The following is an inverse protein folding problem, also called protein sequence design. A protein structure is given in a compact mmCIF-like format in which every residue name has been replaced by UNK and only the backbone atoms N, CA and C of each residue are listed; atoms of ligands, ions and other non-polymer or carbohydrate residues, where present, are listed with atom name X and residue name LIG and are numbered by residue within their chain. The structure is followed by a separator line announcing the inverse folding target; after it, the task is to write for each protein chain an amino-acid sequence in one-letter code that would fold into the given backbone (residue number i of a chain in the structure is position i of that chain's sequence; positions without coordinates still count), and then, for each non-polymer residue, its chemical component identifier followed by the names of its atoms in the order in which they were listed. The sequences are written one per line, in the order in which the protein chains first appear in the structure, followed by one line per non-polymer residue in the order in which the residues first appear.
data_IF_561248592466
#
_entry.id   IF_561248592466
#
_cell.length_a   1.000
_cell.length_b   1.000
_cell.length_c   1.000
_cell.angle_alpha   90.00
_cell.angle_beta   90.00
_cell.angle_gamma   90.00
#
_symmetry.space_group_name_H-M   'P 1'
#
loop_
_entity.id
_entity.type
_entity.pdbx_description
1 polymer ?
#
# COMPACT_ATOMS: atom_id res chain seq x y z
N UNK A 1 -20.80 -3.94 15.93
CA UNK A 1 -20.95 -3.65 14.40
C UNK A 1 -19.13 -4.04 14.01
N UNK A 2 -18.78 -4.80 13.57
CA UNK A 2 -17.00 -5.15 13.05
C UNK A 2 -16.61 -4.34 12.15
N UNK A 3 -15.66 -3.65 12.14
CA UNK A 3 -14.35 -2.91 11.18
C UNK A 3 -13.18 -3.69 10.52
N UNK A 4 -13.54 -4.10 9.13
CA UNK A 4 -12.27 -4.87 9.17
C UNK A 4 -11.35 -3.32 8.62
N UNK A 5 -9.86 -3.33 8.47
CA UNK A 5 -8.66 -2.68 8.54
C UNK A 5 -8.30 -3.55 7.57
N UNK A 6 -8.35 -3.35 5.56
CA UNK A 6 -7.83 -3.79 4.87
C UNK A 6 -6.80 -3.17 4.47
N UNK A 7 -5.57 -3.16 4.30
CA UNK A 7 -4.22 -2.86 3.98
C UNK A 7 -4.17 -3.83 2.13
N UNK A 8 -3.95 -3.15 1.10
CA UNK A 8 -3.79 -3.31 0.05
C UNK A 8 -2.59 -3.37 -0.84
N UNK A 9 -1.74 -4.52 -1.51
CA UNK A 9 -0.63 -4.16 -2.00
C UNK A 9 -0.86 -5.06 -3.10
N UNK A 10 -0.87 -4.12 -4.18
CA UNK A 10 -1.20 -4.14 -5.83
C UNK A 10 0.03 -5.21 -6.65
N UNK A 11 1.15 -4.58 -6.30
CA UNK A 11 1.95 -5.45 -6.89
C UNK A 11 3.04 -7.04 -6.17
N UNK A 12 1.93 -7.30 -4.76
CA UNK A 12 2.94 -8.32 -4.48
C UNK A 12 4.42 -8.11 -3.73
N UNK A 13 4.75 -6.83 -3.42
CA UNK A 13 6.25 -6.47 -2.87
C UNK A 13 6.41 -7.10 -1.62
N UNK A 14 5.27 -7.19 -1.04
CA UNK A 14 5.21 -8.17 0.14
C UNK A 14 5.46 -9.53 0.04
N UNK A 15 5.09 -10.28 -1.19
CA UNK A 15 5.16 -11.42 -1.16
C UNK A 15 6.32 -11.84 -2.08
N UNK A 16 6.78 -11.01 -2.63
CA UNK A 16 8.40 -11.20 -3.42
C UNK A 16 9.40 -10.83 -2.47
N UNK A 17 9.33 -9.55 -2.09
CA UNK A 17 10.35 -9.15 -1.00
C UNK A 17 10.86 -10.21 0.35
N UNK A 18 9.47 -11.02 0.57
CA UNK A 18 9.56 -11.66 1.92
C UNK A 18 9.08 -13.00 2.25
N UNK A 19 8.70 -13.50 0.97
CA UNK A 19 8.31 -14.87 0.69
C UNK A 19 6.91 -15.40 1.74
N UNK A 20 6.29 -13.90 2.28
CA UNK A 20 5.33 -14.21 2.71
C UNK A 20 4.06 -14.56 2.30
N UNK A 21 3.20 -15.95 2.22
CA UNK A 21 1.78 -15.74 1.75
C UNK A 21 0.53 -14.93 2.37
N UNK A 22 -0.32 -14.52 1.46
CA UNK A 22 -1.55 -13.19 1.75
C UNK A 22 -2.66 -14.71 1.45
N UNK A 23 -3.74 -14.15 2.02
CA UNK A 23 -4.13 -13.15 2.83
C UNK A 23 -3.44 -13.30 4.33
N UNK A 24 -2.94 -12.29 4.98
CA UNK A 24 -2.86 -11.92 6.14
C UNK A 24 -3.59 -11.81 6.99
N UNK A 25 -4.45 -12.70 7.95
CA UNK A 25 -5.37 -11.78 8.62
C UNK A 25 -4.69 -12.02 10.21
N UNK A 26 -5.19 -10.52 11.12
CA UNK A 26 -4.81 -10.63 12.58
C UNK A 26 -3.43 -9.59 12.86
N UNK A 27 -4.00 -8.76 13.72
CA UNK A 27 -2.76 -8.05 13.68
C UNK A 27 -1.05 -8.60 14.10
N UNK A 28 -1.04 -9.96 14.60
CA UNK A 28 0.32 -10.06 14.48
C UNK A 28 1.00 -11.09 13.08
N UNK A 29 0.10 -10.91 12.49
CA UNK A 29 0.52 -11.66 10.73
C UNK A 29 0.82 -10.44 10.35
N UNK A 30 0.20 -9.37 10.43
CA UNK A 30 0.52 -8.06 10.02
C UNK A 30 1.87 -7.40 10.72
N UNK A 31 2.49 -7.52 11.72
CA UNK A 31 3.48 -6.62 12.26
C UNK A 31 4.74 -7.40 11.52
N UNK A 32 4.52 -8.89 11.49
CA UNK A 32 5.25 -9.39 11.43
C UNK A 32 5.80 -9.32 9.91
N UNK A 33 4.67 -9.39 8.78
CA UNK A 33 5.18 -9.11 7.49
C UNK A 33 6.17 -7.76 7.41
N UNK A 34 5.03 -6.28 8.10
CA UNK A 34 5.32 -5.08 8.50
C UNK A 34 7.78 -4.92 8.78
N UNK A 35 7.37 -5.96 9.71
CA UNK A 35 9.04 -6.08 10.21
C UNK A 35 9.94 -6.83 9.25
N UNK A 36 8.90 -7.66 8.53
CA UNK A 36 10.15 -8.32 7.41
C UNK A 36 10.38 -8.06 6.33
N UNK A 37 9.38 -7.04 5.87
CA UNK A 37 9.61 -6.69 4.97
C UNK A 37 10.53 -5.22 4.89
N UNK A 38 10.37 -4.37 6.38
CA UNK A 38 10.89 -3.48 6.15
C UNK A 38 12.66 -3.42 6.82
N UNK A 39 13.02 -5.13 6.91
CA UNK A 39 14.14 -5.39 7.05
C UNK A 39 14.97 -5.71 5.65
N UNK A 40 13.88 -6.80 4.94
CA UNK A 40 14.24 -6.65 3.40
C UNK A 40 14.49 -5.36 2.14
N UNK A 41 13.55 -4.67 2.65
CA UNK A 41 13.42 -3.10 1.83
C UNK A 41 13.22 -2.07 2.79
N UNK A 42 13.95 -1.46 3.63
CA UNK A 42 13.44 -0.13 4.48
C UNK A 42 13.09 0.96 3.32
N UNK A 43 13.48 1.28 2.30
CA UNK A 43 12.47 1.93 1.45
C UNK A 43 11.16 2.19 0.99
N UNK A 44 10.82 0.76 0.87
CA UNK A 44 9.44 0.37 0.27
C UNK A 44 8.46 1.10 1.01
N UNK A 45 7.79 1.37 0.29
CA UNK A 45 5.85 2.89 0.93
C UNK A 45 4.56 1.69 1.56
N UNK A 46 5.18 0.09 1.26
CA UNK A 46 4.05 -0.74 2.19
C UNK A 46 3.88 -1.30 3.32
N UNK A 47 5.83 -0.90 4.00
CA UNK A 47 6.30 -0.70 5.16
C UNK A 47 5.49 0.14 5.72
N UNK A 48 5.06 0.91 5.59
CA UNK A 48 4.01 2.39 5.99
C UNK A 48 2.66 2.24 5.80
N UNK A 49 2.47 1.58 4.66
CA UNK A 49 0.88 0.97 4.60
C UNK A 49 0.88 -0.05 5.71
N UNK A 50 1.31 -1.02 5.91
CA UNK A 50 1.33 -1.87 6.86
C UNK A 50 0.87 -1.88 8.34
N UNK A 51 2.28 -0.27 8.21
CA UNK A 51 2.49 0.13 9.89
C UNK A 51 0.89 1.20 10.14
N UNK A 52 0.76 1.79 9.26
CA UNK A 52 -0.24 2.46 9.16
C UNK A 52 -2.03 1.67 9.55
N UNK A 53 -2.30 0.85 8.91
CA UNK A 53 -3.26 -0.73 9.18
C UNK A 53 -3.27 -0.83 10.30
N UNK A 54 -1.73 -1.48 10.82
CA UNK A 54 -2.02 -1.69 12.18
C UNK A 54 -1.80 -0.51 13.53
N UNK A 55 -1.76 0.41 13.12
CA UNK A 55 -1.60 1.55 14.07
C UNK A 55 -3.37 2.26 13.89
N UNK A 56 -3.97 2.26 12.71
CA UNK A 56 -5.48 1.76 12.52
C UNK A 56 -6.30 1.04 13.47
N UNK A 57 -5.88 -0.06 13.95
CA UNK A 57 -6.42 -1.12 13.64
C UNK A 57 -6.21 -1.11 15.82
N UNK A 58 -5.04 -0.83 16.12
CA UNK A 58 -4.74 -0.42 17.44
C UNK A 58 -5.91 0.94 18.35
N UNK A 59 -6.02 1.82 17.53
CA UNK A 59 -7.11 2.68 17.75
C UNK A 59 -8.17 2.52 17.81
N UNK A 60 -8.43 1.35 16.73
CA UNK A 60 -10.27 1.42 17.22
C UNK A 60 -10.35 0.06 18.17
N UNK A 61 -9.67 -0.36 18.36
CA UNK A 61 -9.70 -1.74 19.44
C UNK A 61 -9.51 -0.78 20.46
N UNK A 62 -8.66 -0.11 21.02
CA UNK A 62 -8.51 1.03 22.36
C UNK A 62 -10.00 1.64 22.57
N UNK A 63 -10.62 2.40 21.20
CA UNK A 63 -11.62 2.85 21.48
C UNK A 63 -12.93 2.48 21.69
N UNK A 64 -12.51 1.05 22.19
CA UNK A 64 -13.92 -0.22 22.26
C UNK A 64 -14.85 -0.57 20.99
N UNK A 65 -13.60 -0.39 20.04
CA UNK A 65 -14.82 -0.65 18.68
C UNK A 65 -14.66 -2.29 18.10
N UNK A 66 -15.10 -2.93 17.87
CA UNK A 66 -14.82 -4.46 17.39
C UNK A 66 -14.31 -4.38 15.70
N UNK A 67 -13.03 -4.34 15.89
CA UNK A 67 -12.22 -4.20 14.80
C UNK A 67 -11.26 -5.70 14.74
N UNK A 68 -11.25 -5.97 13.13
CA UNK A 68 -9.99 -6.93 12.60
C UNK A 68 -9.35 -6.69 11.58
N UNK A 69 -8.22 -6.58 11.45
CA UNK A 69 -7.11 -6.47 10.33
C UNK A 69 -6.69 -7.56 9.63
N UNK A 70 -6.36 -6.60 8.27
CA UNK A 70 -5.80 -7.82 7.33
C UNK A 70 -4.95 -6.78 5.69
N UNK A 71 -4.42 -7.75 5.56
CA UNK A 71 -3.45 -7.75 4.27
C UNK A 71 -3.87 -8.54 3.10
N UNK A 72 -4.19 -7.72 1.73
CA UNK A 72 -4.14 -8.89 0.60
C UNK A 72 -3.45 -8.43 -0.06
N UNK A 73 -2.52 -9.38 -1.55
CA UNK A 73 -1.35 -8.53 -2.29
C UNK A 73 -1.80 -9.48 -3.56
N UNK A 74 -1.68 -8.49 -4.15
CA UNK A 74 -1.93 -9.27 -5.63
C UNK A 74 -1.07 -9.81 -6.57
N UNK A 75 -0.29 -9.55 -7.77
CA UNK A 75 0.60 -9.90 -8.51
C UNK A 75 1.54 -9.06 -9.36
N UNK A 76 2.88 -9.23 -9.39
CA UNK A 76 4.07 -8.45 -9.60
C UNK A 76 3.45 -8.15 -11.19
N UNK A 77 2.54 -8.88 -11.54
CA UNK A 77 2.23 -8.34 -13.26
C UNK A 77 0.73 -7.70 -12.88
N UNK A 78 0.90 -6.40 -12.53
CA UNK A 78 -0.17 -5.53 -12.19
C UNK A 78 -0.85 -5.55 -13.09
N UNK A 79 -2.19 -5.68 -13.04
CA UNK A 79 -3.81 -5.72 -13.87
C UNK A 79 -4.70 -6.80 -13.65
N UNK A 80 -5.19 -6.95 -14.44
CA UNK A 80 -6.07 -8.02 -14.30
C UNK A 80 -5.94 -9.70 -13.99
N UNK A 81 -4.80 -10.08 -13.65
CA UNK A 81 -4.38 -10.94 -12.89
C UNK A 81 -3.90 -10.69 -11.29
N UNK A 82 -3.51 -9.65 -11.61
CA UNK A 82 -3.68 -8.60 -9.74
C UNK A 82 -4.89 -8.25 -9.23
N UNK A 83 -5.80 -7.97 -10.17
CA UNK A 83 -7.03 -7.61 -9.60
C UNK A 83 -7.84 -8.90 -9.14
N UNK A 84 -7.85 -10.32 -9.64
CA UNK A 84 -8.13 -11.55 -9.67
C UNK A 84 -7.79 -12.32 -8.83
N UNK A 85 -6.96 -12.05 -8.15
CA UNK A 85 -5.87 -12.62 -7.47
C UNK A 85 -6.90 -11.89 -5.67
N UNK A 86 -6.52 -10.54 -5.65
CA UNK A 86 -7.39 -10.07 -4.30
C UNK A 86 -8.35 -9.34 -4.71
N UNK A 87 -9.34 -9.98 -5.98
CA UNK A 87 -10.59 -10.43 -5.44
C UNK A 87 -10.75 -11.51 -5.06
N UNK A 88 -9.98 -12.29 -5.08
CA UNK A 88 -10.07 -14.18 -4.51
C UNK A 88 -9.95 -14.21 -3.17
N UNK A 89 -8.54 -13.04 -2.48
CA UNK A 89 -8.42 -13.16 -1.35
C UNK A 89 -9.14 -12.39 -0.44
N UNK A 90 -9.71 -11.59 -0.68
CA UNK A 90 -10.74 -10.41 -0.68
C UNK A 90 -12.15 -10.89 0.02
N UNK A 91 -12.40 -12.30 -1.20
CA UNK A 91 -13.54 -13.25 -0.63
C UNK A 91 -13.23 -13.74 0.84
N UNK A 92 -12.14 -15.05 0.44
CA UNK A 92 -11.46 -15.58 1.38
C UNK A 92 -11.81 -14.75 3.18
N UNK A 93 -11.20 -13.42 2.60
CA UNK A 93 -11.03 -12.51 3.98
C UNK A 93 -12.86 -12.23 4.83
N UNK A 94 -13.37 -11.88 3.67
CA UNK A 94 -14.57 -11.63 3.96
C UNK A 94 -15.59 -13.01 5.01
N UNK A 95 -15.05 -13.84 4.34
CA UNK A 95 -15.78 -15.20 5.02
C UNK A 95 -15.21 -15.48 5.98
N UNK A 96 -14.34 -15.15 6.34
CA UNK A 96 -13.38 -15.72 8.03
C UNK A 96 -14.14 -14.48 8.82
N UNK A 97 -13.74 -13.44 8.32
CA UNK A 97 -14.05 -12.19 9.59
C UNK A 97 -15.07 -11.60 9.22
N UNK A 98 -15.90 -11.58 8.70
CA UNK A 98 -17.30 -11.12 8.46
C UNK A 98 -17.28 -9.31 8.81
N UNK A 99 -17.08 -8.59 8.33
CA UNK A 99 -16.88 -7.34 8.96
C UNK A 99 -18.31 -6.76 7.88
N UNK A 100 -18.90 -5.78 9.11
CA UNK A 100 -19.80 -4.83 8.42
C UNK A 100 -19.60 -3.58 7.29
N UNK A 101 -18.35 -3.23 7.63
CA UNK A 101 -17.60 -1.94 7.07
C UNK A 101 -15.98 -2.28 7.27
N UNK A 102 -15.80 -1.83 5.52
CA UNK A 102 -14.20 -1.80 5.76
C UNK A 102 -13.68 -0.31 5.61
N UNK A 103 -12.25 -0.46 6.18
CA UNK A 103 -11.56 0.75 6.49
C UNK A 103 -10.04 0.35 5.77
N UNK A 104 -10.08 1.27 4.56
CA UNK A 104 -9.34 0.92 3.40
C UNK A 104 -7.76 1.80 3.73
N UNK A 105 -6.47 1.10 3.72
CA UNK A 105 -5.63 1.50 3.81
C UNK A 105 -4.90 1.26 2.49
N UNK A 106 -4.20 1.88 1.61
CA UNK A 106 -2.69 1.74 0.71
C UNK A 106 -1.79 2.91 0.65
N UNK A 107 -0.56 2.81 0.31
CA UNK A 107 0.11 3.62 -0.04
C UNK A 107 -0.02 4.47 -1.62
N UNK A 108 -0.36 3.93 -2.42
CA UNK A 108 -0.29 4.20 -4.20
C UNK A 108 -1.53 4.52 -4.50
N UNK A 109 -1.79 5.82 -5.74
CA UNK A 109 -3.34 5.55 -6.35
C UNK A 109 -3.10 4.06 -6.85
N UNK A 110 -2.55 3.76 -6.97
CA UNK A 110 -2.79 2.58 -7.85
C UNK A 110 -3.94 1.21 -7.13
N UNK A 111 -3.08 1.00 -5.86
CA UNK A 111 -4.36 0.18 -4.69
C UNK A 111 -5.25 0.68 -4.62
N UNK A 112 -5.63 2.37 -4.49
CA UNK A 112 -7.12 2.69 -4.40
C UNK A 112 -7.60 2.38 -5.58
N UNK A 113 -7.15 2.28 -6.45
CA UNK A 113 -8.18 1.77 -7.86
C UNK A 113 -8.99 0.42 -7.70
N UNK A 114 -8.33 -0.44 -6.68
CA UNK A 114 -8.89 -1.06 -6.08
C UNK A 114 -10.29 -1.26 -5.56
N UNK A 115 -10.53 0.07 -4.47
CA UNK A 115 -11.65 0.23 -3.78
C UNK A 115 -12.70 -0.48 -4.42
N UNK A 116 -12.87 0.36 -5.38
CA UNK A 116 -14.63 -0.24 -6.32
C UNK A 116 -15.16 -1.91 -5.80
N UNK A 117 -14.33 -2.28 -6.02
CA UNK A 117 -13.77 -3.92 -6.24
C UNK A 117 -14.26 -4.31 -4.52
N UNK A 118 -13.37 -3.36 -3.62
CA UNK A 118 -13.58 -3.73 -2.03
C UNK A 118 -15.77 -3.40 -1.64
N UNK A 119 -15.78 -2.28 -2.73
CA UNK A 119 -17.14 -1.79 -2.47
C UNK A 119 -18.05 -2.64 -2.73
N UNK A 120 -18.21 -3.26 -4.06
CA UNK A 120 -18.90 -4.40 -4.44
C UNK A 120 -19.01 -5.28 -3.46
N UNK A 121 -18.41 -5.79 -2.43
CA UNK A 121 -18.64 -6.97 -1.48
C UNK A 121 -18.88 -6.53 -0.15
N UNK A 122 -18.23 -5.15 0.11
CA UNK A 122 -18.64 -4.77 1.46
C UNK A 122 -18.81 -3.03 1.70
N UNK A 123 -19.24 -2.56 2.38
CA UNK A 123 -19.47 -1.22 2.57
C UNK A 123 -18.09 -0.40 2.78
N UNK A 124 -17.69 0.33 2.25
CA UNK A 124 -16.30 0.71 2.36
C UNK A 124 -16.96 2.50 3.01
N UNK A 125 -16.36 2.88 4.11
CA UNK A 125 -16.63 3.55 5.11
C UNK A 125 -15.15 4.77 4.85
N UNK A 126 -14.30 4.45 5.01
CA UNK A 126 -12.68 5.21 5.28
C UNK A 126 -12.16 4.75 4.35
N UNK A 127 -11.38 5.41 3.37
CA UNK A 127 -10.00 5.62 2.69
C UNK A 127 -9.32 6.47 2.93
N UNK A 128 -8.03 5.30 3.85
CA UNK A 128 -6.72 6.59 4.45
C UNK A 128 -5.47 6.08 3.64
N UNK A 129 -4.83 7.16 2.76
CA UNK A 129 -3.87 7.22 1.60
C UNK A 129 -3.00 7.30 2.66
N UNK A 130 -1.60 6.86 2.43
CA UNK A 130 -0.29 6.77 3.40
C UNK A 130 0.36 7.25 2.74
N UNK A 131 0.89 8.41 3.22
CA UNK A 131 2.13 8.82 2.17
C UNK A 131 3.28 9.15 2.98
N UNK A 132 4.63 8.47 2.75
CA UNK A 132 5.77 8.39 2.96
C UNK A 132 6.58 9.74 3.13
N UNK A 133 6.51 10.34 3.94
CA UNK A 133 7.16 11.69 3.58
C UNK A 133 8.50 12.22 3.54
N UNK A 134 9.05 11.99 2.26
CA UNK A 134 10.56 12.46 2.34
C UNK A 134 10.90 13.83 2.00
N UNK A 135 11.66 14.29 2.86
CA UNK A 135 12.53 15.50 2.44
C UNK A 135 13.61 15.84 1.54
N UNK A 136 13.69 16.03 0.74
CA UNK A 136 14.70 16.51 0.02
C UNK A 136 15.46 17.34 -0.08
N UNK A 137 16.83 17.10 0.84
CA UNK A 137 17.77 18.29 1.00
C UNK A 137 18.19 19.48 -0.37
N UNK A 138 17.82 20.46 -0.05
CA UNK A 138 17.86 21.94 -1.33
C UNK A 138 18.71 21.45 -2.36
N UNK A 139 20.55 20.81 -1.60
CA UNK A 139 21.29 20.61 -2.23
C UNK A 139 21.36 19.52 -2.77
N UNK A 140 20.69 18.28 -2.73
CA UNK A 140 20.16 17.16 -3.53
C UNK A 140 19.40 17.56 -4.86
N UNK A 141 18.33 18.41 -4.54
CA UNK A 141 17.93 18.65 -5.48
C UNK A 141 18.62 19.50 -7.01
N UNK A 142 19.53 20.73 -6.04
CA UNK A 142 20.20 21.26 -6.58
C UNK A 142 21.38 20.50 -7.79
N UNK A 143 22.20 19.80 -6.83
CA UNK A 143 23.35 18.60 -7.53
C UNK A 143 22.04 17.79 -8.82
N UNK A 144 20.87 17.20 -8.83
CA UNK A 144 20.41 16.48 -9.45
C UNK A 144 20.00 17.18 -10.62
N UNK A 145 19.54 18.80 -10.47
CA UNK A 145 18.62 19.56 -11.62
C UNK A 145 20.63 20.17 -12.11
N UNK A 146 21.15 20.42 -11.32
CA UNK A 146 22.60 20.91 -11.88
C UNK A 146 23.63 19.73 -12.97
N UNK A 147 23.17 18.69 -12.21
CA UNK A 147 23.85 17.21 -13.41
C UNK A 147 22.67 16.82 -14.88
N UNK A 148 21.16 16.99 -14.65
CA UNK A 148 20.97 16.86 -15.64
C UNK A 148 20.58 18.00 -16.84
N UNK A 149 21.07 19.20 -16.43
CA UNK A 149 21.50 20.37 -17.15
C UNK A 149 22.81 20.29 -17.84
N UNK A 150 23.71 19.70 -17.10
CA UNK A 150 25.07 19.31 -17.53
C UNK A 150 25.31 18.40 -18.75
N UNK A 151 23.85 17.33 -18.40
CA UNK A 151 23.94 16.20 -19.36
C UNK A 151 23.28 16.43 -21.59
N UNK A 152 24.46 16.79 -21.90
CA UNK A 152 24.02 16.85 -23.38
C UNK A 152 23.18 16.72 -23.97
N UNK A 153 22.56 15.33 -24.01
CA UNK A 153 20.79 15.34 -24.04
C UNK A 153 19.89 16.09 -23.63
N UNK A 154 19.79 16.70 -22.62
CA UNK A 154 18.85 17.57 -21.87
C UNK A 154 18.93 18.90 -22.55
N UNK A 155 20.35 19.17 -22.30
CA UNK A 155 20.46 20.16 -22.73
C UNK A 155 19.81 20.59 -24.11
N UNK A 156 20.45 19.54 -24.85
CA UNK A 156 19.59 19.79 -26.79
C UNK A 156 18.35 19.91 -26.47
N UNK A 157 17.57 19.26 -25.87
CA UNK A 157 15.93 19.62 -25.64
C UNK A 157 15.50 20.64 -24.97
N UNK A 158 16.28 21.32 -24.22
CA UNK A 158 16.37 22.40 -23.78
C UNK A 158 16.77 24.11 -24.49
N UNK A 159 17.59 23.51 -24.81
CA UNK A 159 17.96 24.71 -26.05
C UNK A 159 17.42 24.58 -27.61
N UNK A 160 16.70 23.73 -28.05
CA UNK A 160 16.16 23.67 -29.49
C UNK A 160 15.10 24.24 -29.50
N UNK A 161 13.79 24.88 -28.12
CA UNK A 161 12.68 25.35 -28.47
C UNK A 161 13.07 27.12 -29.17
N UNK A 162 14.36 27.47 -29.21
CA UNK A 162 14.47 28.91 -29.34
C UNK A 162 15.29 28.80 -31.14
N UNK A 163 14.66 28.10 -31.51
CA UNK A 163 15.78 28.26 -33.48
C UNK A 163 14.34 28.30 -33.73
#
# INVERSE_FOLDING_TARGET
MKILVLCVDRDDDIGVKTGIKTPLIGREANLNAATKLGLADPEDSDVNALLSAISTYDGLVRDGQLAEIATICGDVHVGSSSDLILAQQLDQVLEQVRPDRVFLVSDGAEDEAFAPIVGSRVRVDHVRRVYVRQTPTAESLYYTLGRQLKNPKVRRKIVAPLG
#
